data_IF_472970853710
#
_entry.id   IF_472970853710
#
_cell.length_a   1.000
_cell.length_b   1.000
_cell.length_c   1.000
_cell.angle_alpha   90.00
_cell.angle_beta   90.00
_cell.angle_gamma   90.00
#
_symmetry.space_group_name_H-M   'P 1'
#
loop_
_entity.id
_entity.type
_entity.pdbx_description
1 polymer ?
#
# COMPACT_ATOMS: atom_id res chain seq x y z
N UNK A 1 21.39 27.28 32.39
CA UNK A 1 21.57 25.61 32.12
C UNK A 1 22.67 25.30 32.23
N UNK A 2 23.10 24.06 32.54
CA UNK A 2 24.30 23.64 32.39
C UNK A 2 24.79 23.01 31.38
N UNK A 3 25.57 23.36 29.91
CA UNK A 3 26.11 23.32 28.91
C UNK A 3 26.41 21.62 28.65
N UNK A 4 26.83 21.41 29.91
CA UNK A 4 27.36 19.91 30.55
C UNK A 4 26.24 18.96 30.03
N UNK A 5 25.24 18.93 30.94
CA UNK A 5 23.79 18.32 30.96
C UNK A 5 23.32 18.13 29.53
N UNK A 6 23.31 19.08 29.37
CA UNK A 6 22.30 19.42 27.92
C UNK A 6 23.18 18.87 26.51
N UNK A 7 24.62 19.19 26.47
CA UNK A 7 25.08 18.18 25.59
C UNK A 7 25.03 16.93 25.59
N UNK A 8 25.16 16.17 27.10
CA UNK A 8 24.67 15.05 27.13
C UNK A 8 23.26 14.45 27.12
N UNK A 9 22.70 15.54 27.08
CA UNK A 9 20.59 14.72 26.96
C UNK A 9 20.51 14.89 24.93
N UNK A 10 21.24 15.83 24.23
CA UNK A 10 21.45 15.47 22.78
C UNK A 10 22.13 14.28 22.38
N UNK A 11 23.62 13.85 23.17
CA UNK A 11 24.04 12.96 23.08
C UNK A 11 23.44 11.58 23.42
N UNK A 12 22.69 11.29 24.24
CA UNK A 12 21.25 10.57 24.74
C UNK A 12 20.41 10.06 23.43
N UNK A 13 19.68 11.38 23.20
CA UNK A 13 18.49 11.07 22.10
C UNK A 13 19.24 10.79 20.77
N UNK A 14 20.14 10.98 19.97
CA UNK A 14 20.69 10.52 18.88
C UNK A 14 21.17 8.98 18.74
N UNK A 15 21.90 8.93 20.03
CA UNK A 15 21.48 7.30 20.50
C UNK A 15 20.87 6.43 20.39
N UNK A 16 19.46 6.92 21.70
CA UNK A 16 18.10 6.04 20.94
C UNK A 16 17.65 6.32 19.88
N UNK A 17 17.64 7.11 19.16
CA UNK A 17 17.11 7.10 17.79
C UNK A 17 18.14 6.06 17.12
N UNK A 18 18.99 6.28 16.78
CA UNK A 18 20.21 5.32 15.89
C UNK A 18 19.98 4.00 16.44
N UNK A 19 19.72 3.60 18.11
CA UNK A 19 19.69 2.19 18.62
C UNK A 19 18.15 1.28 17.77
N UNK A 20 17.29 2.63 17.75
CA UNK A 20 15.73 2.17 17.25
C UNK A 20 15.95 2.13 15.75
N UNK A 21 16.52 2.77 15.09
CA UNK A 21 17.05 2.47 13.37
C UNK A 21 17.81 1.07 13.09
N UNK A 22 18.56 0.88 14.10
CA UNK A 22 19.42 -0.25 14.01
C UNK A 22 18.49 -1.55 14.09
N UNK A 23 17.97 -1.34 15.18
CA UNK A 23 17.18 -2.68 15.31
C UNK A 23 16.21 -3.05 14.86
N UNK A 24 15.34 -2.10 14.03
CA UNK A 24 14.08 -2.00 13.00
C UNK A 24 14.92 -2.70 12.09
N UNK A 25 15.91 -2.45 10.99
CA UNK A 25 16.55 -2.49 9.78
C UNK A 25 16.73 -3.93 10.39
N UNK A 26 17.24 -4.64 11.55
CA UNK A 26 17.80 -5.65 11.44
C UNK A 26 16.39 -6.99 11.57
N UNK A 27 15.53 -6.36 11.81
CA UNK A 27 14.38 -7.13 11.59
C UNK A 27 13.35 -7.04 10.79
N UNK A 28 13.76 -5.95 9.76
CA UNK A 28 13.24 -5.80 8.23
C UNK A 28 14.01 -6.67 7.40
N UNK A 29 15.39 -6.74 7.83
CA UNK A 29 15.98 -7.67 6.93
C UNK A 29 16.07 -8.86 7.13
N UNK A 30 15.42 -9.74 8.18
CA UNK A 30 14.71 -10.94 8.60
C UNK A 30 13.80 -11.67 7.77
N UNK A 31 13.01 -10.49 7.72
CA UNK A 31 11.70 -10.90 6.65
C UNK A 31 11.16 -10.35 5.17
N UNK A 32 12.91 -10.01 4.95
CA UNK A 32 12.95 -9.42 3.44
C UNK A 32 12.51 -10.11 2.43
N UNK A 33 12.68 -11.23 2.52
CA UNK A 33 12.27 -12.11 1.07
C UNK A 33 10.52 -12.55 1.11
N UNK A 34 10.00 -11.97 2.26
CA UNK A 34 7.76 -11.85 2.05
C UNK A 34 7.48 -10.37 1.85
N UNK A 35 8.52 -9.22 2.20
CA UNK A 35 8.39 -7.92 1.63
C UNK A 35 8.84 -7.03 0.50
N UNK A 36 9.47 -7.63 -0.91
CA UNK A 36 10.47 -7.37 -1.86
C UNK A 36 9.29 -5.93 -2.45
N UNK A 37 8.19 -6.23 -2.46
CA UNK A 37 7.32 -4.89 -3.52
C UNK A 37 6.81 -4.26 -2.17
N UNK A 38 6.95 -4.41 -1.16
CA UNK A 38 5.91 -3.44 0.13
C UNK A 38 6.86 -1.95 0.18
N UNK A 39 8.32 -1.84 -0.56
CA UNK A 39 8.28 -0.35 -0.24
C UNK A 39 7.80 0.89 -1.37
N UNK A 40 7.14 -0.07 -2.53
CA UNK A 40 6.09 1.05 -3.25
C UNK A 40 4.83 1.06 -3.16
N UNK A 41 3.86 0.66 -2.12
CA UNK A 41 2.93 0.57 -1.06
C UNK A 41 2.97 1.54 0.04
N UNK A 42 4.38 1.56 0.77
CA UNK A 42 4.51 2.35 1.75
C UNK A 42 5.22 3.56 0.97
N UNK A 43 5.23 3.93 -0.19
CA UNK A 43 5.85 5.02 -0.31
C UNK A 43 4.17 5.69 -1.18
N UNK A 44 3.46 4.71 -1.64
CA UNK A 44 1.98 5.23 -2.47
C UNK A 44 1.23 5.59 -0.92
N UNK A 45 1.11 5.30 0.04
CA UNK A 45 0.35 5.45 1.28
C UNK A 45 1.04 6.42 2.05
N UNK A 46 2.18 6.94 2.11
CA UNK A 46 2.97 8.35 2.52
C UNK A 46 2.21 9.59 1.46
N UNK A 47 2.26 8.79 -0.28
CA UNK A 47 1.32 10.52 -0.71
C UNK A 47 -0.21 10.60 -0.45
N UNK A 48 -0.39 9.11 -0.32
CA UNK A 48 -2.08 9.20 0.08
C UNK A 48 -2.60 9.94 1.17
N UNK A 49 -2.06 9.52 2.21
CA UNK A 49 -1.78 10.21 3.57
C UNK A 49 -1.63 11.82 3.60
N UNK A 50 -0.70 11.98 2.36
CA UNK A 50 -0.24 13.69 2.90
C UNK A 50 -1.98 14.73 2.19
N UNK A 51 -2.82 14.02 1.63
CA UNK A 51 -3.51 14.53 1.24
C UNK A 51 -5.00 14.58 1.89
N UNK A 52 -4.57 14.01 2.52
CA UNK A 52 -5.74 13.00 3.63
C UNK A 52 -6.44 14.36 4.09
N UNK A 53 -6.12 15.28 4.70
CA UNK A 53 -6.85 16.24 5.41
C UNK A 53 -7.38 17.60 4.57
N UNK A 54 -6.99 17.22 3.11
CA UNK A 54 -7.59 18.05 2.10
C UNK A 54 -8.46 17.74 0.75
N UNK A 55 -8.70 18.03 -0.03
CA UNK A 55 -9.99 17.51 -1.41
C UNK A 55 -9.01 17.07 -2.60
N UNK A 56 -7.51 16.77 -2.23
CA UNK A 56 -6.98 17.23 -3.66
C UNK A 56 -6.75 15.39 -3.70
N UNK A 57 -6.80 15.16 -4.98
CA UNK A 57 -6.41 13.87 -5.52
C UNK A 57 -4.90 13.63 -5.89
N UNK A 58 -3.91 12.71 -5.14
CA UNK A 58 -2.83 12.77 -5.45
C UNK A 58 -2.52 11.73 -7.07
N UNK A 59 -1.18 12.06 -7.52
CA UNK A 59 -0.86 11.76 -8.77
C UNK A 59 0.96 11.06 -8.33
N UNK A 60 0.86 10.36 -9.19
CA UNK A 60 2.55 9.58 -8.76
C UNK A 60 3.14 8.98 -9.82
N UNK A 61 4.29 9.14 -9.60
CA UNK A 61 5.16 9.08 -11.20
C UNK A 61 6.24 8.19 -9.84
N UNK A 62 6.67 6.75 -11.03
CA UNK A 62 7.70 6.11 -10.90
C UNK A 62 8.56 5.66 -11.94
N UNK A 63 9.90 6.01 -11.30
CA UNK A 63 10.97 6.04 -12.70
C UNK A 63 12.02 4.47 -12.12
N UNK A 64 12.29 3.62 -13.01
CA UNK A 64 13.34 2.69 -12.70
C UNK A 64 14.14 2.87 -14.23
N UNK A 65 15.82 3.17 -13.13
CA UNK A 65 16.69 3.25 -14.18
C UNK A 65 17.34 1.89 -13.75
N UNK A 66 18.65 1.54 -14.51
CA UNK A 66 19.89 0.85 -13.95
C UNK A 66 20.16 0.85 -12.44
N UNK A 67 20.68 1.85 -11.92
CA UNK A 67 21.68 2.35 -11.01
C UNK A 67 20.57 3.42 -9.87
N UNK A 68 19.27 3.44 -10.17
CA UNK A 68 18.39 4.14 -9.33
C UNK A 68 16.29 3.83 -9.29
N UNK A 69 15.86 4.30 -8.46
CA UNK A 69 14.48 4.31 -8.75
C UNK A 69 14.16 5.61 -8.31
N UNK A 70 13.47 5.95 -8.34
CA UNK A 70 12.58 7.38 -8.26
C UNK A 70 11.05 7.53 -7.93
N UNK A 71 10.59 7.43 -6.78
CA UNK A 71 9.26 8.02 -6.57
C UNK A 71 8.92 9.15 -5.96
N UNK A 72 7.94 9.68 -7.20
CA UNK A 72 7.53 11.79 -7.00
C UNK A 72 6.06 10.99 -7.50
N UNK A 73 5.15 12.06 -6.26
CA UNK A 73 4.26 12.44 -5.95
C UNK A 73 4.05 13.89 -5.95
N UNK A 74 2.85 14.44 -6.24
CA UNK A 74 1.75 15.51 -6.18
C UNK A 74 1.22 16.08 -4.92
N UNK A 75 1.43 15.21 -3.99
CA UNK A 75 0.55 15.46 -2.44
C UNK A 75 1.28 16.88 -1.82
N UNK A 76 0.95 16.84 -0.71
CA UNK A 76 1.06 17.91 0.12
C UNK A 76 2.43 18.61 0.39
N UNK A 77 3.14 19.44 0.71
CA UNK A 77 3.98 20.06 1.46
C UNK A 77 4.48 19.47 2.52
N UNK A 78 5.92 19.49 3.02
CA UNK A 78 6.35 18.53 4.47
C UNK A 78 5.91 19.56 5.16
N UNK A 79 5.43 19.20 6.63
CA UNK A 79 5.52 20.10 7.60
C UNK A 79 7.15 19.72 8.52
N UNK A 80 7.25 21.14 9.59
CA UNK A 80 8.68 20.35 10.07
C UNK A 80 8.52 19.59 11.35
N UNK A 81 7.09 18.64 11.43
CA UNK A 81 7.00 17.70 12.08
C UNK A 81 7.41 16.02 11.80
N UNK A 82 6.97 16.13 9.86
CA UNK A 82 7.28 15.26 8.94
C UNK A 82 8.72 15.05 8.55
N UNK A 83 9.59 16.40 8.66
CA UNK A 83 10.83 16.57 8.47
C UNK A 83 11.76 15.97 9.63
N UNK A 84 11.16 16.30 10.86
CA UNK A 84 11.69 15.74 12.60
C UNK A 84 11.79 13.83 12.18
N UNK A 85 10.05 13.42 11.74
CA UNK A 85 10.09 12.25 11.14
C UNK A 85 10.96 11.71 10.64
N UNK A 86 11.48 12.11 9.53
CA UNK A 86 11.64 11.34 8.56
C UNK A 86 13.18 11.19 8.92
N UNK A 87 14.01 12.61 9.32
CA UNK A 87 15.59 12.07 10.06
C UNK A 87 15.65 11.56 11.32
N UNK A 88 14.79 11.66 12.13
CA UNK A 88 14.61 10.77 13.85
C UNK A 88 13.75 9.62 13.63
N UNK A 89 13.06 9.11 12.80
CA UNK A 89 12.19 8.30 12.76
C UNK A 89 11.29 7.92 13.91
N UNK A 90 11.01 9.01 13.93
CA UNK A 90 9.97 9.61 15.31
C UNK A 90 8.76 9.42 14.46
N UNK A 91 7.66 8.51 14.83
CA UNK A 91 6.38 8.56 14.50
C UNK A 91 5.65 9.26 14.57
N UNK A 92 5.36 10.19 13.55
CA UNK A 92 4.60 12.04 13.36
C UNK A 92 3.26 11.26 13.79
N UNK A 93 2.59 10.55 13.51
CA UNK A 93 1.41 10.01 12.99
C UNK A 93 0.53 8.94 13.71
N UNK A 94 1.38 8.86 15.41
CA UNK A 94 0.53 8.27 16.58
C UNK A 94 -0.98 9.49 17.26
N UNK A 95 -2.18 8.50 16.69
CA UNK A 95 -3.46 9.16 17.27
C UNK A 95 -3.26 9.02 18.36
N UNK A 96 -3.92 10.60 19.04
CA UNK A 96 -4.24 10.84 20.41
C UNK A 96 -5.26 10.29 21.01
N UNK A 97 -5.29 9.16 22.31
CA UNK A 97 -6.55 8.57 22.64
C UNK A 97 -7.77 9.10 22.70
N UNK A 98 -8.36 8.65 21.40
CA UNK A 98 -10.15 8.49 21.29
C UNK A 98 -10.13 9.18 19.92
N UNK A 99 -9.21 9.80 18.89
CA UNK A 99 -9.33 10.39 17.77
C UNK A 99 -9.36 9.31 16.98
N UNK A 100 -10.46 9.53 15.79
CA UNK A 100 -10.18 8.41 14.45
C UNK A 100 -9.46 8.65 13.66
N UNK A 101 -8.33 8.21 13.26
CA UNK A 101 -7.41 8.28 12.33
C UNK A 101 -8.04 8.28 10.90
N UNK A 102 -8.58 9.28 9.98
CA UNK A 102 -8.14 9.06 8.50
C UNK A 102 -6.87 8.84 7.28
N UNK A 103 -6.23 8.60 8.32
CA UNK A 103 -4.77 8.14 8.00
C UNK A 103 -4.39 6.79 7.41
N UNK A 104 -3.83 5.74 6.95
CA UNK A 104 -3.85 5.05 6.36
C UNK A 104 -2.21 4.00 7.15
N UNK A 105 -1.29 5.28 7.16
CA UNK A 105 -0.06 5.23 8.32
C UNK A 105 -0.34 5.24 9.27
N UNK A 106 -0.59 3.96 10.69
CA UNK A 106 -0.48 4.34 11.99
C UNK A 106 1.05 3.98 12.62
N UNK A 107 1.85 2.94 12.58
CA UNK A 107 2.61 2.26 12.98
C UNK A 107 4.00 3.70 13.05
N UNK A 108 4.23 4.25 11.68
CA UNK A 108 5.28 5.32 11.87
C UNK A 108 6.84 4.42 11.49
N UNK A 109 6.24 3.20 10.80
CA UNK A 109 7.65 2.38 10.00
C UNK A 109 7.59 1.98 8.66
N UNK A 110 6.18 2.12 7.99
CA UNK A 110 6.77 2.03 6.99
C UNK A 110 7.57 2.74 6.25
N UNK A 111 8.27 3.50 5.92
CA UNK A 111 9.01 4.58 5.85
C UNK A 111 10.18 4.08 5.50
N UNK A 112 10.56 3.40 6.83
CA UNK A 112 12.13 2.41 7.27
C UNK A 112 11.79 0.99 6.31
N UNK A 113 10.68 0.53 6.05
CA UNK A 113 10.46 -0.74 4.93
C UNK A 113 11.06 -0.12 3.49
N UNK A 114 11.19 1.03 3.12
CA UNK A 114 11.63 1.33 1.85
C UNK A 114 12.62 1.35 1.85
N UNK A 115 13.68 1.52 3.08
CA UNK A 115 15.45 1.17 3.00
C UNK A 115 15.63 -0.12 3.27
N UNK A 116 14.86 -1.24 2.99
CA UNK A 116 14.91 -2.91 1.67
C UNK A 116 15.39 -2.39 0.61
N UNK A 117 14.86 -1.49 -0.08
CA UNK A 117 15.33 -0.86 -1.41
C UNK A 117 16.71 -0.58 -1.33
N UNK A 118 17.42 0.68 -0.68
CA UNK A 118 18.48 1.02 -0.07
C UNK A 118 18.36 1.91 1.51
N UNK A 119 19.57 1.35 1.67
CA UNK A 119 19.96 2.39 3.29
C UNK A 119 20.53 3.86 2.44
N UNK A 120 20.22 4.07 1.33
CA UNK A 120 20.76 5.52 0.81
C UNK A 120 19.52 6.22 -0.26
N UNK A 121 19.11 7.39 0.69
CA UNK A 121 17.42 7.65 -0.04
C UNK A 121 17.66 9.11 -0.04
N UNK A 122 17.90 9.46 -1.30
CA UNK A 122 17.87 10.97 -1.41
C UNK A 122 16.21 11.48 -1.42
N UNK A 123 15.79 12.72 -0.88
CA UNK A 123 14.74 13.22 -0.14
C UNK A 123 14.77 14.82 -1.05
N UNK A 124 13.96 15.08 -1.63
CA UNK A 124 13.35 16.21 -2.04
C UNK A 124 12.00 16.80 -1.96
N UNK A 125 11.75 17.70 -1.77
CA UNK A 125 10.24 18.48 -1.39
C UNK A 125 10.64 19.64 -0.95
N UNK A 126 9.25 20.21 -0.94
CA UNK A 126 9.02 21.69 -0.11
C UNK A 126 8.51 21.55 1.29
N UNK A 127 8.95 22.26 2.26
CA UNK A 127 8.94 22.42 3.88
C UNK A 127 8.04 23.69 3.67
N UNK A 128 6.72 23.76 4.57
CA UNK A 128 6.05 24.65 5.50
C UNK A 128 6.93 25.14 6.63
N UNK A 129 7.05 26.03 6.77
CA UNK A 129 7.65 26.70 8.39
C UNK A 129 6.09 26.93 8.50
N UNK A 130 6.45 27.07 10.65
CA UNK A 130 5.23 27.82 11.04
C UNK A 130 4.95 29.10 11.21
N UNK A 131 5.73 29.53 10.23
CA UNK A 131 5.47 31.42 9.84
C UNK A 131 4.63 31.27 8.69
N UNK A 132 4.37 30.45 7.79
CA UNK A 132 3.63 30.06 6.23
C UNK A 132 5.07 30.45 5.18
N UNK A 133 6.18 30.37 5.43
CA UNK A 133 7.18 30.73 4.31
C UNK A 133 6.68 28.75 3.94
N UNK A 134 7.15 28.72 2.26
CA UNK A 134 7.91 27.33 1.90
C UNK A 134 9.44 27.45 1.53
N UNK A 135 9.98 26.06 1.81
CA UNK A 135 11.88 26.25 1.41
C UNK A 135 11.98 24.63 0.83
N UNK A 136 12.35 25.12 -1.10
CA UNK A 136 13.20 23.76 -1.32
C UNK A 136 13.99 22.91 -0.36
N UNK A 137 13.78 21.72 -0.21
CA UNK A 137 15.29 20.94 0.27
C UNK A 137 15.25 19.96 -0.41
N UNK A 138 16.70 19.60 -0.13
CA UNK A 138 17.40 18.46 -0.62
C UNK A 138 18.70 18.17 0.20
N UNK A 139 18.27 16.67 0.77
CA UNK A 139 19.29 15.99 1.69
C UNK A 139 19.53 14.58 1.59
N UNK A 140 20.73 13.80 1.66
CA UNK A 140 20.64 12.59 1.84
C UNK A 140 20.54 12.19 3.29
N UNK A 141 19.33 11.10 3.55
CA UNK A 141 18.76 10.38 4.29
C UNK A 141 19.94 9.22 4.49
N UNK A 142 21.09 8.89 5.07
CA UNK A 142 21.88 8.05 5.15
C UNK A 142 21.62 7.26 6.67
N UNK A 143 21.23 5.70 6.10
CA UNK A 143 21.00 4.79 7.57
C UNK A 143 22.20 3.67 7.04
N UNK A 144 23.06 3.75 6.85
CA UNK A 144 24.17 2.61 6.78
C UNK A 144 24.96 3.47 8.17
N UNK A 145 25.74 1.87 8.61
CA UNK A 145 26.16 1.70 10.30
C UNK A 145 25.80 0.59 10.61
N UNK A 146 26.14 -0.67 11.18
CA UNK A 146 26.09 -1.39 12.09
C UNK A 146 25.85 -1.12 13.66
N UNK A 147 26.44 -0.07 14.31
CA UNK A 147 26.62 0.61 15.45
C UNK A 147 25.96 1.99 15.42
N UNK A 148 26.00 1.99 16.97
CA UNK A 148 24.98 3.38 17.04
C UNK A 148 26.52 4.97 16.92
N UNK A 149 27.43 3.95 16.97
CA UNK A 149 28.51 5.26 17.09
C UNK A 149 28.96 5.40 15.65
N UNK A 150 28.36 4.52 14.48
CA UNK A 150 28.57 4.90 13.25
C UNK A 150 27.44 5.71 12.62
N UNK A 151 26.19 5.36 13.08
CA UNK A 151 24.64 6.07 12.45
C UNK A 151 24.83 7.30 13.50
N UNK A 152 25.03 8.01 14.24
CA UNK A 152 24.78 9.07 14.66
C UNK A 152 25.52 10.20 13.96
N UNK A 153 26.73 10.02 13.28
CA UNK A 153 26.99 11.06 12.30
C UNK A 153 26.53 10.92 11.29
N UNK A 154 25.97 10.07 10.87
CA UNK A 154 24.93 10.42 9.36
C UNK A 154 23.54 10.92 9.86
N UNK A 155 23.07 10.75 11.46
CA UNK A 155 21.61 11.66 11.75
C UNK A 155 22.06 12.86 11.68
N UNK A 156 23.24 13.26 12.09
CA UNK A 156 24.07 14.17 12.23
C UNK A 156 24.06 15.30 11.15
N UNK A 157 24.36 14.57 9.95
CA UNK A 157 25.35 14.68 8.61
C UNK A 157 23.63 14.91 7.63
N UNK A 158 22.09 14.39 7.61
CA UNK A 158 21.23 14.76 7.45
C UNK A 158 20.52 15.64 7.85
N UNK A 159 20.53 16.09 9.49
CA UNK A 159 20.48 17.45 9.68
C UNK A 159 21.33 18.98 9.07
N UNK A 160 22.44 18.15 9.14
CA UNK A 160 23.33 19.01 8.09
C UNK A 160 22.78 19.61 6.92
N UNK A 161 22.99 18.65 5.87
CA UNK A 161 22.51 18.82 4.56
C UNK A 161 21.14 18.80 4.32
N UNK A 162 20.32 18.98 5.43
CA UNK A 162 18.76 19.67 5.31
C UNK A 162 18.47 20.91 5.79
N UNK A 163 19.26 21.60 6.32
CA UNK A 163 19.83 23.15 6.64
C UNK A 163 20.39 23.66 5.73
N UNK A 164 21.58 22.96 5.57
CA UNK A 164 22.41 23.65 4.48
C UNK A 164 21.48 23.78 2.77
N UNK A 165 20.58 22.76 2.68
CA UNK A 165 19.88 23.08 1.37
C UNK A 165 18.22 23.59 1.29
N UNK A 166 17.96 24.23 2.36
CA UNK A 166 16.55 25.27 2.95
C UNK A 166 17.39 26.83 2.81
N UNK A 167 18.87 26.98 2.94
CA UNK A 167 19.68 28.29 3.04
C UNK A 167 19.23 28.81 1.64
N UNK A 168 19.03 29.96 1.49
CA UNK A 168 18.72 30.98 0.76
C UNK A 168 17.57 30.24 -0.64
N UNK A 169 16.90 29.15 -0.38
CA UNK A 169 15.85 28.24 -0.93
C UNK A 169 14.38 28.54 -0.82
N UNK A 170 14.12 29.66 0.14
CA UNK A 170 12.66 29.78 -0.14
C UNK A 170 12.25 30.45 -1.14
N UNK A 171 10.88 30.10 -1.50
CA UNK A 171 10.34 30.29 -2.69
C UNK A 171 8.79 30.79 -2.05
N UNK A 172 8.39 31.90 -3.27
CA UNK A 172 7.44 32.63 -2.83
C UNK A 172 5.29 31.96 -3.33
N UNK A 173 5.81 31.05 -4.35
CA UNK A 173 4.78 30.43 -5.34
C UNK A 173 5.06 28.71 -5.21
N UNK A 174 4.12 28.17 -4.25
CA UNK A 174 3.86 26.32 -4.47
C UNK A 174 2.88 26.43 -5.59
N UNK A 175 3.43 25.81 -6.41
CA UNK A 175 2.39 24.74 -7.40
C UNK A 175 2.17 23.65 -7.20
N UNK A 176 0.84 23.24 -6.34
CA UNK A 176 0.59 21.89 -6.04
C UNK A 176 0.20 21.30 -6.79
N UNK A 177 0.37 21.19 -7.87
CA UNK A 177 -0.29 20.45 -9.26
C UNK A 177 1.02 19.57 -9.79
N UNK A 178 2.34 20.13 -9.36
CA UNK A 178 3.90 20.00 -9.58
C UNK A 178 4.28 18.26 -8.85
N UNK A 179 5.21 17.74 -9.19
CA UNK A 179 6.19 16.64 -8.34
C UNK A 179 6.66 17.39 -7.41
N UNK A 180 6.18 17.86 -6.49
CA UNK A 180 7.14 18.58 -5.27
C UNK A 180 7.95 17.62 -4.91
N UNK A 181 7.28 16.34 -4.47
CA UNK A 181 8.04 15.67 -3.65
C UNK A 181 8.55 14.60 -4.10
N UNK A 182 10.03 14.18 -3.71
CA UNK A 182 10.66 13.00 -4.40
C UNK A 182 11.42 11.98 -3.50
N UNK A 183 11.51 10.64 -3.89
CA UNK A 183 12.31 9.84 -3.08
C UNK A 183 13.53 8.68 -3.81
N UNK A 184 14.31 9.25 -3.91
CA UNK A 184 15.13 8.49 -4.99
C UNK A 184 16.20 7.27 -4.19
N UNK A 185 16.59 6.27 -4.49
CA UNK A 185 17.02 5.27 -3.82
C UNK A 185 18.05 4.61 -4.57
N UNK A 186 18.88 4.57 -4.67
CA UNK A 186 20.47 3.72 -5.31
C UNK A 186 20.43 2.72 -5.41
N UNK A 187 20.90 1.98 -6.33
CA UNK A 187 20.56 0.53 -6.55
C UNK A 187 22.02 -0.28 -6.75
N UNK A 188 22.85 0.11 -6.47
CA UNK A 188 24.35 -0.05 -5.90
C UNK A 188 24.41 -1.83 -6.23
N UNK A 189 23.61 -2.49 -6.38
CA UNK A 189 24.13 -4.02 -6.33
C UNK A 189 22.60 -5.03 -7.10
N UNK A 190 23.03 -5.97 -7.77
CA UNK A 190 22.00 -6.67 -8.38
C UNK A 190 20.88 -7.18 -7.41
N UNK A 191 21.07 -7.51 -6.31
CA UNK A 191 20.18 -7.50 -4.84
C UNK A 191 19.34 -6.26 -5.48
N UNK A 192 19.34 -5.14 -4.94
CA UNK A 192 19.00 -3.89 -4.83
C UNK A 192 17.86 -4.13 -6.13
N UNK A 193 18.57 -3.80 -7.50
CA UNK A 193 17.87 -4.13 -8.61
C UNK A 193 16.83 -4.94 -8.74
N UNK A 194 16.70 -6.57 -8.38
CA UNK A 194 16.11 -7.51 -8.36
C UNK A 194 14.82 -6.97 -7.44
N UNK A 195 14.88 -6.48 -6.30
CA UNK A 195 14.10 -6.53 -5.06
C UNK A 195 12.99 -5.00 -6.07
N UNK A 196 13.98 -3.89 -6.85
CA UNK A 196 12.89 -2.90 -7.19
C UNK A 196 12.56 -3.45 -8.30
N UNK A 197 12.88 -4.73 -9.20
CA UNK A 197 11.76 -4.75 -10.74
C UNK A 197 11.31 -6.00 -10.09
N UNK A 198 10.78 -6.82 -8.57
CA UNK A 198 9.74 -7.60 -8.45
C UNK A 198 8.85 -6.58 -8.06
N UNK A 199 9.71 -5.15 -7.26
CA UNK A 199 8.20 -4.31 -6.71
C UNK A 199 7.21 -4.00 -7.38
N UNK A 200 8.38 -3.34 -8.67
CA UNK A 200 7.19 -2.67 -10.07
C UNK A 200 6.57 -3.68 -10.89
N UNK A 201 6.72 -4.80 -10.96
CA UNK A 201 6.32 -6.13 -11.39
C UNK A 201 4.55 -6.32 -10.48
N UNK A 202 4.94 -6.62 -9.38
CA UNK A 202 3.83 -6.66 -8.39
C UNK A 202 2.94 -5.36 -8.22
N UNK A 203 3.70 -4.23 -8.48
CA UNK A 203 2.79 -3.18 -8.43
C UNK A 203 1.68 -3.02 -9.36
N UNK A 204 2.45 -3.04 -10.78
CA UNK A 204 1.75 -3.01 -12.02
C UNK A 204 0.86 -4.07 -11.94
N UNK A 205 0.76 -5.13 -11.32
CA UNK A 205 -0.71 -6.68 -10.91
C UNK A 205 -1.36 -5.36 -10.39
N UNK A 206 -1.31 -5.00 -9.29
CA UNK A 206 -1.99 -4.78 -8.23
C UNK A 206 -2.92 -3.76 -8.40
N UNK A 207 -2.12 -2.52 -8.93
CA UNK A 207 -2.36 -0.60 -8.64
C UNK A 207 -3.63 -1.48 -8.90
N UNK A 208 -4.26 -1.82 -10.08
CA UNK A 208 -5.84 -1.37 -10.56
C UNK A 208 -7.19 -2.01 -9.28
N UNK A 209 -6.42 -2.69 -8.48
CA UNK A 209 -6.87 -2.80 -7.05
C UNK A 209 -7.23 -1.72 -6.13
N UNK A 210 -6.02 -1.22 -6.07
CA UNK A 210 -5.91 0.07 -5.32
C UNK A 210 -6.58 1.23 -5.73
N UNK A 211 -7.05 1.53 -7.20
CA UNK A 211 -7.47 2.33 -7.26
C UNK A 211 -8.94 2.21 -7.74
N UNK A 212 -9.34 0.84 -7.59
CA UNK A 212 -10.64 0.89 -6.97
C UNK A 212 -11.28 1.08 -5.53
N UNK A 213 -10.02 1.36 -4.69
CA UNK A 213 -10.75 1.30 -3.37
C UNK A 213 -10.34 2.75 -2.71
N UNK A 214 -9.04 3.04 -3.57
CA UNK A 214 -8.55 4.71 -2.92
C UNK A 214 -8.86 5.72 -3.96
N UNK A 215 -10.41 5.90 -4.11
CA UNK A 215 -10.55 7.41 -5.02
C UNK A 215 -9.52 8.49 -4.93
N UNK A 216 -8.93 8.73 -3.67
CA UNK A 216 -7.65 9.75 -3.60
C UNK A 216 -6.70 10.00 -4.40
N UNK A 217 -6.67 9.00 -5.13
CA UNK A 217 -5.39 8.35 -6.12
C UNK A 217 -5.47 8.66 -7.24
N UNK A 218 -5.62 10.01 -8.16
CA UNK A 218 -6.04 10.74 -9.52
C UNK A 218 -5.03 9.63 -10.64
N UNK A 219 -3.89 9.68 -10.37
CA UNK A 219 -3.04 8.55 -11.33
C UNK A 219 -1.93 7.82 -10.78
N UNK A 220 -1.75 6.98 -11.74
CA UNK A 220 0.31 6.67 -11.39
C UNK A 220 0.18 6.57 -12.80
N UNK A 221 2.15 6.88 -12.99
CA UNK A 221 2.54 6.75 -14.45
C UNK A 221 4.19 5.81 -13.78
N UNK A 222 4.62 4.88 -14.17
CA UNK A 222 5.55 3.82 -14.06
C UNK A 222 6.37 3.75 -15.71
N UNK A 223 7.60 4.64 -15.47
CA UNK A 223 8.67 5.25 -16.67
C UNK A 223 9.46 3.64 -16.05
N UNK A 224 10.04 2.65 -16.93
CA UNK A 224 11.02 1.66 -16.73
C UNK A 224 12.15 1.73 -18.04
N UNK A 225 12.93 2.24 -17.35
CA UNK A 225 13.90 2.47 -18.60
C UNK A 225 14.75 1.03 -18.75
N UNK A 226 14.89 0.49 -18.37
CA UNK A 226 15.16 -1.21 -18.41
C UNK A 226 14.44 -1.98 -19.80
N UNK A 227 13.23 -1.73 -19.75
CA UNK A 227 12.61 -2.60 -20.53
C UNK A 227 11.97 -1.16 -21.66
N UNK A 228 12.26 0.22 -21.80
CA UNK A 228 11.90 1.20 -22.43
C UNK A 228 10.30 0.86 -22.45
N UNK A 229 9.97 1.12 -21.47
CA UNK A 229 8.17 0.65 -21.26
C UNK A 229 7.32 2.18 -20.39
N UNK A 230 6.36 2.47 -20.70
CA UNK A 230 5.83 3.76 -20.04
C UNK A 230 4.34 3.10 -19.73
N UNK A 231 4.00 2.96 -18.61
CA UNK A 231 2.74 2.47 -17.87
C UNK A 231 1.57 3.49 -17.28
N UNK A 232 1.04 4.05 -17.68
CA UNK A 232 -0.49 5.18 -17.11
C UNK A 232 -1.02 4.19 -16.23
N UNK A 233 -1.69 4.15 -15.48
CA UNK A 233 -3.11 4.15 -14.64
C UNK A 233 -4.43 5.19 -14.46
N UNK A 234 -5.15 5.57 -14.92
CA UNK A 234 -5.93 7.06 -14.84
C UNK A 234 -7.43 6.44 -14.17
N UNK A 235 -7.54 7.14 -12.53
CA UNK A 235 -8.79 6.31 -11.84
C UNK A 235 -9.97 7.22 -12.40
N UNK A 236 -10.90 6.14 -12.71
CA UNK A 236 -12.40 7.14 -13.27
C UNK A 236 -12.82 6.66 -12.14
N UNK A 237 -13.56 8.13 -11.30
CA UNK A 237 -14.48 8.03 -10.29
C UNK A 237 -15.32 7.45 -9.75
N UNK A 238 -16.04 6.97 -11.16
CA UNK A 238 -17.18 6.56 -11.46
C UNK A 238 -17.58 4.70 -11.10
N UNK A 239 -18.56 4.22 -10.93
CA UNK A 239 -18.78 2.90 -10.98
C UNK A 239 -20.02 2.95 -11.62
N UNK A 240 -20.16 1.97 -12.64
CA UNK A 240 -21.52 1.88 -13.58
C UNK A 240 -21.39 0.39 -13.39
N UNK A 241 -22.70 0.25 -13.23
CA UNK A 241 -23.46 -1.65 -13.19
C UNK A 241 -22.42 -2.38 -12.33
N UNK A 242 -21.75 -1.81 -11.29
CA UNK A 242 -21.00 -2.44 -10.42
C UNK A 242 -19.36 -2.99 -11.36
N UNK A 243 -19.30 -2.03 -12.20
CA UNK A 243 -18.12 -2.29 -12.80
C UNK A 243 -16.93 -0.96 -12.80
N UNK A 244 -15.86 -0.99 -11.66
CA UNK A 244 -14.96 0.16 -11.63
C UNK A 244 -14.02 0.19 -12.96
N UNK A 245 -13.68 0.76 -13.82
CA UNK A 245 -13.03 1.27 -15.03
C UNK A 245 -11.69 2.06 -14.41
N UNK A 246 -10.66 1.39 -14.69
CA UNK A 246 -9.25 2.41 -14.79
C UNK A 246 -8.53 2.60 -16.04
N UNK A 247 -8.37 3.66 -16.53
CA UNK A 247 -8.04 3.68 -17.93
C UNK A 247 -6.25 3.46 -17.98
N UNK A 248 -5.77 2.09 -18.66
CA UNK A 248 -4.49 2.05 -18.78
C UNK A 248 -3.85 2.59 -20.18
N UNK A 249 -2.36 3.03 -20.46
CA UNK A 249 -1.97 3.17 -21.36
C UNK A 249 -1.19 3.08 -21.35
N UNK A 250 -0.17 2.30 -22.30
CA UNK A 250 1.05 1.21 -22.59
C UNK A 250 1.90 2.43 -23.82
N UNK A 251 3.53 2.95 -23.52
CA UNK A 251 3.71 3.37 -24.35
C UNK A 251 2.88 4.56 -25.31
N UNK A 252 2.18 5.06 -24.78
CA UNK A 252 1.61 6.49 -25.84
C UNK A 252 0.77 5.50 -26.42
N UNK A 253 0.15 4.33 -26.27
CA UNK A 253 -0.55 3.48 -27.33
C UNK A 253 -1.72 4.07 -27.17
N UNK A 254 -2.95 3.76 -27.85
CA UNK A 254 -4.50 4.03 -27.16
C UNK A 254 -4.74 3.46 -26.19
N UNK A 255 -5.43 4.10 -25.09
CA UNK A 255 -5.88 4.12 -23.97
C UNK A 255 -7.07 2.24 -23.92
N UNK A 256 -6.43 1.75 -23.27
CA UNK A 256 -6.96 0.24 -22.56
C UNK A 256 -7.96 0.11 -21.65
N UNK A 257 -8.74 -0.45 -21.22
CA UNK A 257 -9.72 -0.32 -20.23
C UNK A 257 -9.74 -1.64 -18.93
N UNK A 258 -8.99 -1.16 -17.87
CA UNK A 258 -8.93 -2.14 -16.96
C UNK A 258 -10.22 -2.30 -16.17
N UNK A 259 -11.14 -3.66 -16.08
CA UNK A 259 -12.43 -3.33 -15.78
C UNK A 259 -12.22 -4.60 -14.29
N UNK A 260 -12.49 -3.80 -12.83
CA UNK A 260 -12.53 -4.52 -11.68
C UNK A 260 -14.53 -4.32 -11.66
N UNK A 261 -15.12 -5.38 -11.29
CA UNK A 261 -16.17 -6.38 -10.48
C UNK A 261 -16.37 -5.55 -9.42
N UNK A 262 -16.82 -4.72 -8.40
CA UNK A 262 -16.98 -4.50 -6.89
C UNK A 262 -18.34 -3.96 -6.19
N UNK A 263 -18.31 -4.81 -5.66
CA UNK A 263 -19.58 -4.48 -4.78
C UNK A 263 -18.95 -3.59 -2.86
N UNK A 264 -19.54 -2.61 -2.78
CA UNK A 264 -18.97 -1.75 -1.70
C UNK A 264 -20.27 -1.72 -0.95
N UNK A 265 -20.32 -1.89 0.72
CA UNK A 265 -20.93 -1.45 1.84
C UNK A 265 -20.45 -0.09 2.64
N UNK A 266 -20.88 -0.19 3.79
CA UNK A 266 -20.23 1.01 4.35
C UNK A 266 -19.05 1.04 4.62
N UNK A 267 -18.48 -0.38 5.28
CA UNK A 267 -16.73 0.23 5.49
C UNK A 267 -16.06 -1.12 4.83
N UNK A 268 -16.76 -2.11 3.83
CA UNK A 268 -16.66 -2.82 3.31
C UNK A 268 -16.25 -2.81 1.82
N UNK A 269 -15.57 -2.92 0.75
CA UNK A 269 -15.57 -3.16 -0.41
C UNK A 269 -15.13 -4.72 -0.90
N UNK A 270 -15.54 -5.45 -1.97
CA UNK A 270 -14.86 -6.50 -2.80
C UNK A 270 -14.76 -6.34 -3.75
N UNK A 271 -14.09 -6.68 -4.48
CA UNK A 271 -13.30 -6.59 -6.38
C UNK A 271 -13.10 -7.79 -6.62
N UNK A 272 -12.90 -7.72 -8.00
CA UNK A 272 -12.71 -8.70 -9.14
C UNK A 272 -12.21 -8.49 -10.23
N UNK A 273 -10.68 -8.71 -10.84
CA UNK A 273 -10.65 -8.12 -12.40
C UNK A 273 -11.26 -8.91 -13.37
N UNK A 274 -11.65 -8.54 -14.36
CA UNK A 274 -12.51 -9.12 -15.49
C UNK A 274 -12.12 -8.51 -16.68
N UNK A 275 -12.25 -9.24 -17.56
CA UNK A 275 -12.13 -8.86 -19.39
C UNK A 275 -13.23 -8.89 -19.94
N UNK A 276 -13.90 -7.41 -20.55
CA UNK A 276 -14.91 -7.73 -21.79
C UNK A 276 -14.83 -8.08 -22.91
N UNK A 277 -15.09 -9.57 -23.46
CA UNK A 277 -14.88 -10.36 -24.62
C UNK A 277 -15.52 -9.60 -25.60
N UNK A 278 -15.22 -9.94 -27.00
CA UNK A 278 -15.89 -9.14 -28.67
C UNK A 278 -17.58 -9.67 -28.17
N UNK A 279 -18.01 -10.64 -28.08
CA UNK A 279 -19.19 -11.40 -27.93
C UNK A 279 -20.14 -10.99 -26.63
N UNK A 280 -19.65 -9.77 -26.12
CA UNK A 280 -20.01 -8.90 -24.82
C UNK A 280 -20.05 -9.67 -23.57
N UNK A 281 -19.84 -10.85 -23.46
CA UNK A 281 -19.35 -11.49 -22.05
C UNK A 281 -18.63 -10.77 -21.10
N UNK A 282 -18.40 -11.29 -19.90
CA UNK A 282 -17.22 -11.00 -19.25
C UNK A 282 -16.28 -11.92 -19.13
N UNK A 283 -15.08 -12.25 -17.99
CA UNK A 283 -14.38 -13.34 -18.15
C UNK A 283 -13.69 -12.56 -16.64
N UNK A 284 -14.30 -13.47 -15.62
CA UNK A 284 -13.39 -13.28 -14.48
C UNK A 284 -11.79 -13.75 -14.45
N UNK A 285 -11.01 -12.69 -14.28
CA UNK A 285 -9.78 -13.21 -14.36
C UNK A 285 -9.27 -14.22 -12.84
N UNK A 286 -8.14 -15.01 -12.79
CA UNK A 286 -8.11 -15.54 -11.57
C UNK A 286 -7.52 -14.57 -10.73
N UNK A 287 -7.38 -15.18 -9.08
CA UNK A 287 -7.08 -13.93 -8.07
C UNK A 287 -5.74 -15.12 -7.53
N UNK A 288 -5.27 -16.28 -7.82
CA UNK A 288 -4.50 -17.05 -7.44
C UNK A 288 -3.24 -15.77 -6.30
N UNK A 289 -2.83 -15.17 -7.18
CA UNK A 289 -1.47 -14.61 -6.71
C UNK A 289 -1.53 -13.15 -6.53
N UNK A 290 -3.04 -13.10 -5.99
CA UNK A 290 -3.59 -11.57 -6.10
C UNK A 290 -3.42 -11.94 -4.15
N UNK A 291 -3.08 -10.50 -3.25
CA UNK A 291 -3.48 -10.64 -1.67
C UNK A 291 -4.92 -10.76 -1.54
N UNK A 292 -5.90 -11.04 -1.02
CA UNK A 292 -6.92 -11.60 -0.32
C UNK A 292 -7.51 -10.53 0.36
N UNK A 293 -6.69 -9.49 1.39
CA UNK A 293 -7.15 -8.38 2.23
C UNK A 293 -6.43 -7.47 2.32
N UNK A 294 -6.86 -6.49 1.94
CA UNK A 294 -6.54 -5.18 1.81
C UNK A 294 -6.69 -4.35 2.91
N UNK A 295 -5.91 -3.18 3.20
CA UNK A 295 -6.19 -2.43 4.08
C UNK A 295 -6.00 -1.12 3.40
N UNK A 296 -6.87 -0.48 2.34
CA UNK A 296 -6.53 -0.04 1.44
C UNK A 296 -5.34 0.03 0.50
N UNK A 297 -4.37 -0.57 1.00
CA UNK A 297 -3.26 -1.31 0.36
C UNK A 297 -2.94 -2.62 0.41
N UNK A 298 -2.74 -3.67 -0.58
CA UNK A 298 -2.63 -4.91 -0.12
C UNK A 298 -2.31 -5.40 1.25
N UNK A 299 -2.56 -6.11 1.84
CA UNK A 299 -1.57 -7.02 2.97
C UNK A 299 -0.70 -8.12 2.76
N UNK A 300 0.17 -7.80 1.95
CA UNK A 300 1.10 -8.98 1.41
C UNK A 300 1.24 -10.16 2.21
N UNK A 301 0.84 -11.17 1.44
CA UNK A 301 0.97 -13.05 1.90
C UNK A 301 0.07 -13.25 2.24
N UNK A 302 -1.26 -12.83 1.90
CA UNK A 302 -2.90 -12.67 1.97
C UNK A 302 -3.24 -13.29 0.92
N UNK A 303 -2.13 -13.96 0.04
CA UNK A 303 -2.76 -14.99 -1.28
C UNK A 303 -3.75 -15.91 -1.14
N UNK A 304 -3.20 -17.01 -0.07
CA UNK A 304 -3.51 -17.90 0.06
C UNK A 304 -4.23 -17.90 1.26
N UNK A 305 -4.93 -16.49 1.85
CA UNK A 305 -5.94 -16.88 2.87
C UNK A 305 -7.53 -17.24 2.01
N UNK A 306 -8.34 -17.51 2.73
CA UNK A 306 -9.25 -18.81 2.16
C UNK A 306 -10.72 -17.78 2.50
N UNK A 307 -10.60 -16.32 0.94
CA UNK A 307 -11.60 -15.66 0.74
C UNK A 307 -11.98 -16.16 -0.41
N UNK A 308 -13.04 -15.99 -1.08
CA UNK A 308 -13.47 -16.14 -2.53
C UNK A 308 -12.98 -15.11 -3.55
N UNK A 309 -12.67 -13.82 -2.77
CA UNK A 309 -12.40 -12.64 -3.47
C UNK A 309 -12.05 -11.69 -2.86
N UNK A 310 -10.75 -10.43 -3.52
CA UNK A 310 -10.26 -9.66 -2.66
C UNK A 310 -10.98 -8.73 -2.05
N UNK A 311 -10.80 -8.41 -0.31
CA UNK A 311 -11.64 -7.63 0.35
C UNK A 311 -10.63 -6.39 0.60
N UNK A 312 -11.07 -5.52 0.84
CA UNK A 312 -11.08 -4.32 1.35
C UNK A 312 -11.40 -3.80 2.72
N UNK A 313 -10.94 -3.14 3.77
CA UNK A 313 -11.40 -2.18 4.46
C UNK A 313 -10.19 -1.58 5.13
N UNK A 314 -10.43 -0.49 4.91
CA UNK A 314 -9.64 0.61 6.23
C UNK A 314 -10.09 0.30 7.91
N UNK A 315 -11.34 -0.28 8.23
CA UNK A 315 -11.23 -0.69 9.33
C UNK A 315 -10.65 -1.68 9.99
N UNK A 316 -10.20 -2.64 8.90
CA UNK A 316 -9.22 -3.61 9.44
C UNK A 316 -8.24 -2.92 10.33
N UNK A 317 -8.00 -4.33 11.02
CA UNK A 317 -6.69 -4.10 12.23
C UNK A 317 -5.64 -4.98 11.92
N UNK A 318 -4.45 -4.57 10.98
CA UNK A 318 -3.35 -5.51 10.17
C UNK A 318 -2.75 -5.90 11.22
N UNK A 319 -1.56 -6.97 11.34
CA UNK A 319 -0.50 -7.11 12.17
C UNK A 319 0.35 -6.16 11.76
N UNK A 320 1.25 -5.79 12.41
CA UNK A 320 2.79 -4.16 12.36
C UNK A 320 3.25 -4.54 10.87
N UNK A 321 3.24 -5.52 10.26
CA UNK A 321 4.11 -6.47 9.36
C UNK A 321 3.00 -5.94 7.97
N UNK A 322 1.74 -5.98 8.18
CA UNK A 322 1.02 -5.43 6.84
C UNK A 322 0.58 -6.81 6.51
N UNK A 323 1.22 -8.28 6.82
CA UNK A 323 0.64 -9.54 6.08
C UNK A 323 -0.14 -10.03 6.53
N UNK A 324 -1.20 -9.53 7.09
CA UNK A 324 -2.60 -10.39 7.54
C UNK A 324 -3.33 -9.44 8.26
N UNK A 325 -3.83 -10.34 9.07
CA UNK A 325 -5.13 -9.81 10.31
C UNK A 325 -5.32 -11.28 11.30
N UNK A 326 -5.29 -10.32 12.68
CA UNK A 326 -5.75 -11.89 13.64
C UNK A 326 -7.07 -11.78 13.51
N UNK A 327 -7.59 -13.24 13.58
CA UNK A 327 -9.01 -14.41 13.29
C UNK A 327 -9.46 -14.94 15.16
N UNK A 328 -8.28 -15.40 15.93
CA UNK A 328 -7.93 -16.27 16.88
C UNK A 328 -8.02 -15.49 18.05
N UNK A 329 -9.31 -15.45 18.88
CA UNK A 329 -9.83 -14.90 19.99
C UNK A 329 -11.04 -14.36 19.75
N UNK A 330 -11.65 -14.54 21.39
CA UNK A 330 -13.35 -14.42 21.40
C UNK A 330 -13.79 -13.05 21.99
N UNK A 331 -12.11 -12.88 22.72
CA UNK A 331 -13.32 -11.65 23.83
C UNK A 331 -11.99 -10.20 22.95
N UNK A 332 -10.94 -10.22 22.31
CA UNK A 332 -10.17 -9.28 21.35
C UNK A 332 -11.30 -8.65 20.12
N UNK A 333 -11.13 -7.03 20.84
CA UNK A 333 -11.61 -5.91 20.15
C UNK A 333 -11.19 -5.90 18.94
N UNK A 334 -10.05 -6.41 18.53
CA UNK A 334 -9.54 -5.90 17.46
C UNK A 334 -9.67 -6.96 16.42
N UNK A 335 -9.92 -8.44 16.90
CA UNK A 335 -10.39 -9.80 16.37
C UNK A 335 -11.72 -9.72 15.72
N UNK A 336 -12.48 -9.54 17.29
CA UNK A 336 -14.23 -9.07 16.74
C UNK A 336 -14.24 -8.11 15.54
N UNK A 337 -13.84 -7.15 15.70
CA UNK A 337 -13.91 -6.21 14.38
C UNK A 337 -13.57 -6.55 13.30
N UNK A 338 -12.52 -7.37 13.07
CA UNK A 338 -11.78 -8.18 11.99
C UNK A 338 -12.73 -9.11 11.17
N UNK A 339 -13.02 -9.87 12.43
CA UNK A 339 -14.33 -10.61 11.94
C UNK A 339 -16.17 -10.41 11.20
N UNK A 340 -16.30 -9.35 11.90
CA UNK A 340 -17.29 -8.73 11.63
C UNK A 340 -17.55 -7.77 10.17
N UNK A 341 -16.19 -7.58 9.98
CA UNK A 341 -15.89 -6.97 8.23
C UNK A 341 -15.90 -8.13 7.40
N UNK A 342 -15.16 -9.45 7.76
CA UNK A 342 -15.13 -10.15 6.85
C UNK A 342 -16.24 -11.18 6.83
N UNK A 343 -17.02 -11.02 7.64
CA UNK A 343 -18.99 -11.46 7.96
C UNK A 343 -19.68 -10.14 6.35
N UNK A 344 -19.59 -9.38 6.74
CA UNK A 344 -19.63 -7.96 5.80
C UNK A 344 -19.50 -8.37 4.99
N UNK A 345 -18.12 -8.59 4.28
CA UNK A 345 -17.78 -9.05 2.80
C UNK A 345 -18.25 -10.31 2.52
N UNK A 346 -18.33 -11.04 3.12
CA UNK A 346 -19.18 -12.08 2.42
C UNK A 346 -20.68 -12.16 2.34
N UNK A 347 -21.74 -11.29 2.60
CA UNK A 347 -22.46 -10.79 2.63
C UNK A 347 -22.50 -9.79 1.03
N UNK A 348 -22.02 -9.07 1.03
CA UNK A 348 -21.01 -8.36 -0.60
C UNK A 348 -21.57 -9.29 -1.27
N UNK A 349 -20.54 -10.81 -0.70
CA UNK A 349 -19.99 -11.77 -1.75
C UNK A 349 -21.19 -12.17 -2.70
N UNK A 350 -22.06 -12.60 -1.68
CA UNK A 350 -23.61 -13.52 -1.76
C UNK A 350 -24.31 -12.08 -3.13
N UNK A 351 -24.55 -10.96 -2.77
CA UNK A 351 -25.07 -9.82 -3.53
C UNK A 351 -24.49 -9.96 -5.14
N UNK A 352 -23.10 -9.64 -5.03
CA UNK A 352 -22.58 -10.06 -6.19
C UNK A 352 -22.36 -11.31 -7.04
N UNK A 353 -22.47 -12.38 -6.46
CA UNK A 353 -22.97 -13.71 -7.20
C UNK A 353 -24.54 -13.40 -7.78
N UNK A 354 -25.73 -13.21 -6.64
CA UNK A 354 -26.74 -13.53 -7.62
C UNK A 354 -26.85 -12.08 -8.62
N UNK A 355 -25.94 -10.57 -8.71
CA UNK A 355 -26.05 -10.02 -10.08
C UNK A 355 -24.86 -10.86 -11.09
N UNK A 356 -23.94 -11.71 -10.87
CA UNK A 356 -23.22 -11.81 -11.70
C UNK A 356 -24.26 -13.39 -12.13
N UNK A 357 -25.07 -14.19 -11.67
CA UNK A 357 -26.10 -15.27 -12.27
C UNK A 357 -27.26 -14.52 -13.17
N UNK A 358 -27.33 -13.24 -13.06
CA UNK A 358 -28.01 -12.74 -14.05
C UNK A 358 -27.61 -12.00 -15.33
N UNK A 359 -26.23 -12.33 -15.99
CA UNK A 359 -25.19 -11.59 -16.31
C UNK A 359 -24.38 -12.97 -16.85
N UNK A 360 -23.76 -12.45 -17.78
CA UNK A 360 -22.84 -13.62 -19.06
C UNK A 360 -21.68 -13.64 -18.42
N UNK A 361 -21.29 -14.26 -17.30
CA UNK A 361 -19.46 -14.55 -17.35
C UNK A 361 -19.28 -15.41 -17.45
N UNK A 362 -18.14 -15.65 -17.41
CA UNK A 362 -17.15 -16.93 -17.65
C UNK A 362 -16.36 -17.04 -16.56
N UNK A 363 -15.57 -18.21 -16.32
CA UNK A 363 -14.33 -18.50 -15.25
C UNK A 363 -14.60 -17.64 -13.74
N UNK A 364 -16.30 -18.36 -13.81
CA UNK A 364 -16.69 -17.92 -12.42
C UNK A 364 -16.21 -18.78 -10.88
N UNK A 365 -15.24 -20.21 -11.65
CA UNK A 365 -14.81 -20.76 -10.50
C UNK A 365 -13.69 -19.74 -9.86
N UNK A 366 -13.19 -19.11 -10.41
CA UNK A 366 -12.02 -17.96 -9.91
C UNK A 366 -12.18 -17.59 -8.93
N UNK A 367 -13.91 -17.01 -8.61
CA UNK A 367 -14.10 -16.53 -7.55
C UNK A 367 -15.23 -17.29 -6.66
N UNK A 368 -15.12 -18.90 -7.06
CA UNK A 368 -16.08 -19.95 -6.49
C UNK A 368 -14.80 -21.18 -5.61
N UNK A 369 -13.55 -20.65 -5.98
CA UNK A 369 -12.51 -22.13 -5.15
C UNK A 369 -12.64 -21.01 -3.83
N UNK A 370 -12.68 -21.71 -2.69
CA UNK A 370 -12.02 -21.50 -1.72
C UNK A 370 -11.51 -22.90 -0.63
N UNK A 371 -10.62 -22.57 0.00
CA UNK A 371 -10.29 -23.90 0.83
C UNK A 371 -10.99 -23.85 1.97
N UNK A 372 -12.19 -24.39 2.54
CA UNK A 372 -13.26 -24.21 3.50
C UNK A 372 -12.20 -24.71 4.66
N UNK A 373 -11.62 -23.74 5.67
CA UNK A 373 -11.63 -24.14 7.08
C UNK A 373 -12.64 -24.49 7.77
N UNK A 374 -12.72 -25.50 9.00
CA UNK A 374 -14.15 -25.81 9.71
C UNK A 374 -15.07 -24.97 9.99
N UNK A 375 -14.70 -23.83 10.59
CA UNK A 375 -15.33 -22.44 10.67
C UNK A 375 -16.13 -21.69 9.59
N UNK A 376 -15.60 -21.21 8.57
CA UNK A 376 -16.53 -21.31 7.52
C UNK A 376 -17.38 -21.89 7.00
N UNK A 377 -17.48 -23.25 7.32
CA UNK A 377 -18.18 -24.05 7.21
C UNK A 377 -19.90 -24.01 8.10
N UNK A 378 -19.64 -23.31 9.17
CA UNK A 378 -20.31 -22.97 9.92
C UNK A 378 -21.56 -21.80 9.23
N UNK A 379 -20.64 -20.53 9.55
CA UNK A 379 -21.13 -19.18 8.83
C UNK A 379 -21.80 -19.70 7.25
N UNK A 380 -21.72 -20.56 6.13
CA UNK A 380 -21.87 -20.44 5.05
C UNK A 380 -22.68 -21.64 5.11
N UNK A 381 -23.05 -23.10 6.24
CA UNK A 381 -24.19 -23.41 6.37
C UNK A 381 -25.09 -22.89 7.02
N UNK A 382 -25.03 -21.78 7.73
CA UNK A 382 -25.98 -20.95 8.29
C UNK A 382 -26.67 -20.23 7.40
N UNK A 383 -26.10 -19.61 6.71
CA UNK A 383 -26.57 -19.05 5.49
C UNK A 383 -26.67 -19.39 4.21
N UNK A 384 -26.22 -20.59 3.95
CA UNK A 384 -25.73 -20.79 2.08
C UNK A 384 -26.40 -22.38 1.82
N UNK A 385 -27.22 -22.76 2.87
CA UNK A 385 -27.93 -23.98 2.64
C UNK A 385 -28.78 -24.34 1.27
N UNK A 386 -28.95 -22.79 0.44
CA UNK A 386 -30.18 -22.85 -0.50
C UNK A 386 -29.57 -22.27 -1.68
N UNK A 387 -27.99 -22.30 -1.74
CA UNK A 387 -27.12 -21.89 -2.89
C UNK A 387 -26.70 -23.01 -3.58
N UNK A 388 -26.30 -23.81 -3.38
CA UNK A 388 -25.64 -25.01 -4.36
C UNK A 388 -26.34 -25.92 -4.76
N UNK A 389 -27.85 -26.31 -4.39
CA UNK A 389 -28.64 -26.97 -4.76
C UNK A 389 -29.02 -27.10 -6.22
N UNK A 390 -29.42 -25.69 -6.96
CA UNK A 390 -29.97 -25.47 -8.37
C UNK A 390 -29.30 -25.00 -8.97
N UNK A 391 -28.17 -25.52 -9.51
CA UNK A 391 -27.92 -24.71 -10.82
C UNK A 391 -27.96 -26.11 -11.89
N UNK A 392 -27.79 -26.65 -13.18
CA UNK A 392 -27.79 -27.49 -13.97
C UNK A 392 -26.61 -27.52 -14.18
N UNK A 393 -25.16 -28.43 -12.95
CA UNK A 393 -24.31 -29.08 -13.70
C UNK A 393 -24.52 -30.22 -12.91
N UNK A 394 -25.05 -31.24 -12.79
CA UNK A 394 -24.81 -32.15 -12.52
C UNK A 394 -23.66 -33.12 -12.10
N UNK A 395 -22.63 -32.77 -11.44
CA UNK A 395 -21.52 -33.99 -10.81
C UNK A 395 -21.38 -33.12 -9.70
N UNK A 396 -21.60 -32.57 -8.46
CA UNK A 396 -20.90 -32.99 -7.25
C UNK A 396 -21.21 -34.39 -6.07
N UNK A 397 -21.01 -35.83 -7.19
CA UNK A 397 -20.86 -37.07 -6.67
C UNK A 397 -20.11 -37.75 -6.72
N UNK A 398 -18.82 -36.66 -6.49
CA UNK A 398 -17.22 -37.34 -6.49
C UNK A 398 -16.82 -36.72 -5.12
N UNK A 399 -17.24 -36.63 -4.14
CA UNK A 399 -16.73 -35.54 -3.32
C UNK A 399 -16.72 -36.73 -1.80
N UNK A 400 -17.14 -37.48 -1.76
CA UNK A 400 -17.39 -38.39 -0.89
C UNK A 400 -17.10 -40.44 -0.76
N UNK A 401 -16.10 -40.91 -1.82
CA UNK A 401 -15.46 -41.31 -2.06
C UNK A 401 -13.58 -41.49 -2.09
N UNK A 402 -13.44 -40.42 -1.16
CA UNK A 402 -11.79 -40.60 -1.42
C UNK A 402 -11.27 -39.98 -0.32
N UNK A 403 -12.57 -40.55 0.84
CA UNK A 403 -11.62 -40.44 2.82
C UNK A 403 -11.99 -42.03 3.17
N UNK A 404 -10.95 -42.87 2.52
CA UNK A 404 -10.00 -43.86 3.30
C UNK A 404 -8.80 -44.09 3.04
#
# INVERSE_FOLDING_TARGET
>A
MIKSIENGRKEDGNRSIADKIIKRLHDLQKTAQNNHGRWAWELLQNAKDSVADTNRLVSVKIILSNDKIEFLHNGSHFTEKDIRGLINQISSKEVEEGEISIRTGRFGTGFLTTHLLSKEVIIKGIVETEDDNYFLFNFLLNRNGKTTAQLIPNIENAWKEFHDSTEENEIENYDEDEFNTSFTYSLNTPEQQEIAKIGIDEFLTLIPYVLTFIPEIDQVEIIDQLKEETTSFQNDSKIIDGFKKITKIHNGEAPTLVRLLCATGENVSIAVRTVKKEDGTFEILSIKDIPKLFCDFPLIGTENFHFPIVVNSFDFNPQTERDGVWLMGEKDTEVLENKALLEQALILYQELINDIEKKQFKNIFNIAKTKTHLQMKTILMLHGTKILSKSPLGSFSLLNQLLS
#
